data_IF_101194982083
#
_entry.id   IF_101194982083
#
_cell.length_a   1.000
_cell.length_b   1.000
_cell.length_c   1.000
_cell.angle_alpha   90.00
_cell.angle_beta   90.00
_cell.angle_gamma   90.00
#
_symmetry.space_group_name_H-M   'P 1'
#
loop_
_entity.id
_entity.type
_entity.pdbx_description
1 polymer ?
#
# COMPACT_ATOMS: atom_id res chain seq x y z
N UNK A 1 -17.30 -38.14 18.71
CA UNK A 1 -17.74 -36.91 18.63
C UNK A 1 -16.37 -35.91 18.91
N UNK A 2 -15.97 -35.70 17.65
CA UNK A 2 -15.91 -34.53 16.71
C UNK A 2 -15.56 -33.72 16.87
N UNK A 3 -14.02 -33.44 16.83
CA UNK A 3 -12.90 -32.83 16.28
C UNK A 3 -13.13 -30.96 16.95
N UNK A 4 -12.91 -30.65 18.32
CA UNK A 4 -12.16 -29.36 18.56
C UNK A 4 -11.03 -28.86 17.65
N UNK A 5 -11.91 -28.68 16.16
CA UNK A 5 -10.83 -27.77 14.96
C UNK A 5 -10.20 -26.72 15.17
N UNK A 6 -8.71 -26.45 15.32
CA UNK A 6 -7.83 -25.96 15.14
C UNK A 6 -8.34 -24.20 14.80
N UNK A 7 -8.30 -23.16 15.76
CA UNK A 7 -8.71 -22.27 15.59
C UNK A 7 -7.23 -21.44 14.53
N UNK A 8 -7.66 -20.97 13.37
CA UNK A 8 -6.59 -20.51 12.30
C UNK A 8 -6.40 -19.52 13.19
N UNK A 9 -5.42 -18.70 13.36
CA UNK A 9 -4.87 -17.20 13.40
C UNK A 9 -4.60 -16.70 12.64
N UNK A 10 -4.78 -17.07 11.02
CA UNK A 10 -4.53 -16.33 9.75
C UNK A 10 -6.31 -16.10 9.24
N UNK A 11 -7.38 -16.41 9.78
CA UNK A 11 -8.84 -16.39 9.31
C UNK A 11 -8.91 -15.89 10.74
N UNK A 12 -8.42 -15.20 12.01
CA UNK A 12 -8.88 -14.22 12.85
C UNK A 12 -8.17 -13.26 12.40
N UNK A 13 -7.00 -13.34 12.40
CA UNK A 13 -5.73 -11.80 11.51
C UNK A 13 -6.66 -11.17 10.60
N UNK A 14 -7.12 -11.97 9.30
CA UNK A 14 -8.06 -11.48 8.48
C UNK A 14 -9.28 -10.82 8.88
N UNK A 15 -9.75 -11.39 9.58
CA UNK A 15 -11.40 -10.97 10.16
C UNK A 15 -11.51 -9.65 10.60
N UNK A 16 -10.20 -9.38 11.82
CA UNK A 16 -9.47 -8.40 12.55
C UNK A 16 -9.42 -7.43 11.42
N UNK A 17 -8.82 -7.65 10.47
CA UNK A 17 -8.38 -6.88 9.52
C UNK A 17 -9.21 -6.07 8.41
N UNK A 18 -10.42 -6.92 8.56
CA UNK A 18 -11.82 -6.82 7.72
C UNK A 18 -12.28 -5.74 8.73
N UNK A 19 -12.69 -5.97 9.67
CA UNK A 19 -13.12 -4.99 10.70
C UNK A 19 -12.91 -3.72 10.97
N UNK A 20 -11.75 -3.52 10.85
CA UNK A 20 -10.81 -2.49 11.10
C UNK A 20 -11.01 -1.30 9.64
N UNK A 21 -11.08 -2.12 8.61
CA UNK A 21 -11.69 -1.73 7.12
C UNK A 21 -12.87 -0.72 7.26
N UNK A 22 -14.04 -1.55 8.18
CA UNK A 22 -15.14 -1.37 7.68
C UNK A 22 -16.00 0.24 7.66
N UNK A 23 -14.55 1.42 8.39
CA UNK A 23 -15.04 2.30 8.95
C UNK A 23 -14.03 3.46 8.57
N UNK A 24 -12.92 2.98 7.40
CA UNK A 24 -12.19 3.83 6.34
C UNK A 24 -12.07 4.71 5.69
N UNK A 25 -11.76 6.23 5.84
CA UNK A 25 -11.53 7.39 5.01
C UNK A 25 -11.82 6.95 3.45
N UNK A 26 -12.55 7.61 2.83
CA UNK A 26 -12.57 7.21 1.29
C UNK A 26 -11.44 6.83 0.75
N UNK A 27 -10.20 7.48 1.34
CA UNK A 27 -9.14 7.40 0.79
C UNK A 27 -8.91 5.66 0.65
N UNK A 28 -9.00 5.44 2.30
CA UNK A 28 -8.45 3.84 2.27
C UNK A 28 -9.32 2.87 1.14
N UNK A 29 -10.46 3.08 1.22
CA UNK A 29 -11.50 2.40 0.61
C UNK A 29 -10.89 2.25 -1.04
N UNK A 30 -10.27 3.60 -1.83
CA UNK A 30 -9.43 3.56 -3.09
C UNK A 30 -8.47 2.63 -3.33
N UNK A 31 -7.91 2.76 -1.62
CA UNK A 31 -6.36 2.05 -1.89
C UNK A 31 -6.45 0.64 -1.90
N UNK A 32 -7.65 0.04 -1.01
CA UNK A 32 -7.52 -1.70 -0.99
C UNK A 32 -7.87 -2.07 -2.59
N UNK A 33 -8.46 -0.93 -3.50
CA UNK A 33 -8.69 -1.24 -5.15
C UNK A 33 -8.03 -1.11 -5.30
N UNK A 34 -6.85 -0.71 -5.42
CA UNK A 34 -5.97 -0.34 -5.94
C UNK A 34 -4.43 -1.26 -5.50
N UNK A 35 -4.79 -2.45 -5.22
CA UNK A 35 -3.91 -3.25 -5.06
C UNK A 35 -3.47 -4.29 -6.04
N UNK A 36 -2.55 -4.39 -6.40
CA UNK A 36 -2.10 -5.39 -7.66
C UNK A 36 -1.98 -4.44 -8.61
N UNK A 37 -2.45 -3.25 -8.71
CA UNK A 37 -2.23 -2.48 -9.97
C UNK A 37 -1.58 -1.28 -9.67
N UNK A 38 -1.19 -1.06 -10.95
CA UNK A 38 0.15 0.31 -10.74
C UNK A 38 -0.41 1.77 -10.35
N UNK A 39 0.09 1.95 -9.27
CA UNK A 39 -0.14 3.59 -9.01
C UNK A 39 1.12 4.34 -9.33
N UNK A 40 0.80 5.60 -9.19
CA UNK A 40 1.54 6.96 -9.18
C UNK A 40 1.40 7.64 -7.86
N UNK A 41 2.62 8.20 -7.72
CA UNK A 41 2.98 8.54 -5.97
C UNK A 41 3.55 9.86 -6.56
N UNK A 42 3.35 11.04 -5.82
CA UNK A 42 3.90 12.02 -5.66
C UNK A 42 4.54 12.53 -4.18
N UNK A 43 5.92 12.62 -3.97
CA UNK A 43 6.87 12.77 -2.63
C UNK A 43 6.60 14.29 -2.59
N UNK A 44 6.25 14.87 -1.02
CA UNK A 44 6.55 16.13 -0.91
C UNK A 44 7.74 16.88 -0.89
N UNK A 45 8.78 16.13 -1.01
CA UNK A 45 10.40 16.81 -1.22
C UNK A 45 10.41 16.65 -2.73
N UNK A 46 10.61 18.07 -3.34
CA UNK A 46 11.56 18.13 -4.46
C UNK A 46 11.16 17.58 -6.21
N UNK A 47 9.72 17.57 -6.16
CA UNK A 47 9.43 17.03 -7.34
C UNK A 47 9.47 15.45 -8.06
N UNK A 48 10.12 14.33 -6.41
CA UNK A 48 10.48 13.40 -6.92
C UNK A 48 8.81 12.18 -6.68
N UNK A 49 9.11 11.80 -7.88
CA UNK A 49 7.64 10.75 -8.44
C UNK A 49 7.99 9.62 -7.93
N UNK A 50 6.90 8.69 -8.38
CA UNK A 50 7.32 7.14 -8.32
C UNK A 50 5.64 6.23 -8.59
N UNK A 51 6.61 5.01 -9.98
CA UNK A 51 5.41 4.82 -10.40
C UNK A 51 5.53 3.39 -10.22
N UNK A 52 4.82 2.75 -9.54
CA UNK A 52 4.85 1.09 -9.59
C UNK A 52 3.80 0.54 -9.08
N UNK A 53 3.98 -1.01 -8.86
CA UNK A 53 2.69 -1.69 -8.67
C UNK A 53 2.18 -1.66 -7.07
N UNK A 54 1.06 -1.66 -7.03
CA UNK A 54 1.14 -1.20 -4.69
C UNK A 54 0.91 -2.87 -4.39
N UNK A 55 1.49 -3.59 -3.53
CA UNK A 55 1.35 -4.62 -3.09
C UNK A 55 0.82 -4.46 -1.79
N UNK A 56 1.00 -3.58 -0.51
CA UNK A 56 0.87 -3.36 0.89
C UNK A 56 0.47 -1.90 0.93
N UNK A 57 -0.48 -1.49 1.99
CA UNK A 57 -0.30 0.08 2.96
C UNK A 57 -0.86 -0.71 4.29
N UNK A 58 -0.91 0.67 5.01
CA UNK A 58 -1.12 0.48 6.39
C UNK A 58 -1.61 1.97 6.84
N UNK A 59 -2.45 2.27 7.86
CA UNK A 59 -2.59 3.03 8.47
C UNK A 59 -2.15 4.40 8.21
N UNK A 60 -0.69 4.15 7.97
CA UNK A 60 0.28 5.62 7.90
C UNK A 60 0.19 6.37 7.06
N UNK A 61 -0.27 5.43 5.91
CA UNK A 61 -0.22 4.87 4.27
C UNK A 61 1.35 5.11 3.64
N UNK A 62 1.99 3.72 4.73
CA UNK A 62 3.46 3.46 4.39
C UNK A 62 2.84 2.44 3.66
N UNK A 63 3.84 2.41 2.25
CA UNK A 63 3.27 1.98 0.94
C UNK A 63 4.37 1.02 0.77
N UNK A 64 4.56 -0.32 0.08
CA UNK A 64 4.87 -1.04 -0.18
C UNK A 64 4.53 -1.33 -1.75
N UNK A 65 5.75 -0.96 -2.72
CA UNK A 65 5.31 -1.09 -4.12
C UNK A 65 6.73 -1.85 -4.51
N UNK A 66 6.15 -3.09 -5.66
CA UNK A 66 7.00 -3.46 -6.59
C UNK A 66 6.84 -3.06 -7.91
N UNK A 67 8.07 -3.27 -8.81
CA UNK A 67 8.30 -2.67 -10.35
C UNK A 67 8.61 -1.19 -10.10
N UNK A 68 8.82 -0.55 -9.51
CA UNK A 68 8.73 0.60 -8.74
C UNK A 68 10.00 1.84 -9.82
N UNK A 69 9.32 2.48 -10.16
CA UNK A 69 10.21 4.04 -11.27
C UNK A 69 10.34 4.97 -9.96
N UNK A 70 11.11 5.58 -9.80
CA UNK A 70 11.37 6.92 -9.43
C UNK A 70 11.79 7.57 -10.64
N UNK A 71 11.18 8.72 -10.15
CA UNK A 71 11.27 9.71 -11.60
C UNK A 71 11.96 11.23 -10.67
N UNK A 72 13.25 11.41 -10.68
CA UNK A 72 13.72 12.49 -10.29
C UNK A 72 14.47 13.83 -10.81
N UNK A 73 15.09 14.72 -10.50
CA UNK A 73 15.75 15.99 -10.96
C UNK A 73 17.10 15.34 -11.92
N UNK A 74 17.57 14.44 -11.34
CA UNK A 74 18.51 13.40 -11.53
C UNK A 74 18.49 12.20 -12.83
N UNK A 75 17.27 12.16 -12.99
CA UNK A 75 16.29 11.30 -13.68
C UNK A 75 15.88 9.91 -13.46
N UNK A 76 15.50 9.15 -13.90
CA UNK A 76 14.84 7.78 -13.59
C UNK A 76 15.71 6.31 -12.70
N UNK A 77 15.14 6.14 -12.02
CA UNK A 77 15.91 4.70 -11.01
C UNK A 77 15.27 3.73 -11.01
N UNK A 78 15.11 2.71 -11.45
CA UNK A 78 14.17 1.29 -11.00
C UNK A 78 14.52 0.82 -10.04
N UNK A 79 13.61 0.48 -9.24
CA UNK A 79 13.40 -0.24 -8.38
C UNK A 79 12.94 -1.70 -7.85
N UNK A 80 13.43 -2.67 -7.76
CA UNK A 80 12.63 -4.14 -7.73
C UNK A 80 11.84 -3.94 -6.90
N UNK A 81 11.81 -3.23 -5.64
CA UNK A 81 10.51 -3.16 -4.57
C UNK A 81 11.24 -2.15 -4.18
N UNK A 82 10.22 -1.16 -2.98
CA UNK A 82 10.48 0.09 -2.78
C UNK A 82 9.34 0.27 -1.34
N UNK A 83 10.15 0.65 -0.17
CA UNK A 83 9.34 0.84 0.87
C UNK A 83 8.98 2.76 1.05
N UNK A 84 7.39 3.33 0.80
CA UNK A 84 7.67 4.77 1.29
C UNK A 84 6.71 4.84 2.28
N UNK A 85 7.31 5.78 2.84
CA UNK A 85 6.94 6.49 3.97
C UNK A 85 5.53 7.24 3.99
N UNK A 86 4.44 7.18 4.70
CA UNK A 86 3.26 7.52 3.84
C UNK A 86 3.36 9.39 4.69
N UNK A 87 4.07 9.79 5.44
CA UNK A 87 4.12 11.08 6.28
C UNK A 87 5.07 12.10 4.88
N UNK A 88 5.41 10.95 3.75
CA UNK A 88 6.01 11.98 2.51
C UNK A 88 5.68 12.13 1.58
N UNK A 89 4.52 11.26 1.27
CA UNK A 89 3.82 11.35 0.35
C UNK A 89 2.30 12.48 0.42
N UNK A 90 2.91 13.34 -1.06
CA UNK A 90 1.14 14.44 -1.23
C UNK A 90 0.36 13.93 -1.88
N UNK A 91 0.48 12.90 -2.78
CA UNK A 91 -0.69 12.53 -3.61
C UNK A 91 -0.34 11.11 -4.21
N UNK A 92 -1.47 10.41 -4.44
CA UNK A 92 -1.58 9.35 -4.85
C UNK A 92 -2.72 8.95 -6.00
N UNK A 93 -2.29 8.56 -7.29
CA UNK A 93 -2.83 8.57 -8.35
C UNK A 93 -2.94 6.68 -8.45
N UNK A 94 -4.52 6.68 -8.42
CA UNK A 94 -4.80 4.94 -8.89
C UNK A 94 -5.24 4.80 -10.06
#
# INVERSE_FOLDING_TARGET
>A
MSALGGFNRKVLKFAIFTSFMENEPPAAFDLNNAIGKRVLLKLKSHGVQFAGILERFDQHLNLYLREAVETSRSGQKNHPHVILRGDTISMICI
#
